data_IF_900153750943
#
_entry.id   IF_900153750943
#
_cell.length_a   1.000
_cell.length_b   1.000
_cell.length_c   1.000
_cell.angle_alpha   90.00
_cell.angle_beta   90.00
_cell.angle_gamma   90.00
#
_symmetry.space_group_name_H-M   'P 1'
#
loop_
_entity.id
_entity.type
_entity.pdbx_description
1 polymer ?
#
# COMPACT_ATOMS: atom_id res chain seq x y z
N UNK A 1 -0.55 -1.17 -13.69
CA UNK A 1 -0.72 -0.54 -12.04
C UNK A 1 -0.50 -2.01 -11.28
N UNK A 2 -0.48 -2.65 -11.06
CA UNK A 2 -0.47 -4.21 -9.98
C UNK A 2 0.97 -4.52 -10.63
N UNK A 3 1.85 -4.22 -11.46
CA UNK A 3 3.14 -4.95 -11.93
C UNK A 3 4.01 -4.09 -11.35
N UNK A 4 3.83 -2.84 -10.77
CA UNK A 4 4.61 -1.51 -10.14
C UNK A 4 4.73 -1.67 -9.01
N UNK A 5 3.26 -2.38 -8.25
CA UNK A 5 2.92 -2.44 -6.58
C UNK A 5 4.08 -3.93 -6.67
N UNK A 6 3.76 -5.34 -7.33
CA UNK A 6 4.81 -6.23 -7.50
C UNK A 6 6.09 -6.03 -7.20
N UNK A 7 6.51 -5.48 -8.15
CA UNK A 7 7.95 -4.91 -8.25
C UNK A 7 8.24 -4.44 -6.96
N UNK A 8 7.24 -3.24 -6.44
CA UNK A 8 7.93 -2.46 -5.24
C UNK A 8 8.32 -3.64 -3.91
N UNK A 9 6.98 -4.77 -3.90
CA UNK A 9 6.55 -5.46 -2.82
C UNK A 9 8.04 -6.31 -2.86
N UNK A 10 8.26 -6.98 -4.31
CA UNK A 10 9.98 -7.69 -4.18
C UNK A 10 10.88 -6.76 -4.19
N UNK A 11 11.29 -5.91 -4.17
CA UNK A 11 12.48 -4.93 -4.04
C UNK A 11 12.44 -4.92 -2.42
N UNK A 12 11.23 -4.29 -1.70
CA UNK A 12 11.21 -3.67 -0.65
C UNK A 12 11.63 -4.75 0.33
N UNK A 13 10.35 -5.71 0.02
CA UNK A 13 10.53 -6.93 1.29
C UNK A 13 11.83 -8.22 0.44
N UNK A 14 11.59 -8.68 -0.64
CA UNK A 14 12.18 -10.37 -0.67
C UNK A 14 13.70 -10.02 -0.71
N UNK A 15 13.80 -8.87 -1.81
CA UNK A 15 14.72 -8.55 -1.63
C UNK A 15 15.90 -7.57 -0.68
N UNK A 16 15.22 -6.39 0.00
CA UNK A 16 16.23 -5.94 1.00
C UNK A 16 15.65 -6.62 2.52
N UNK A 17 14.89 -6.93 2.66
CA UNK A 17 15.05 -8.27 3.94
C UNK A 17 15.15 -10.10 4.36
N UNK A 18 15.45 -10.10 3.08
CA UNK A 18 15.99 -11.23 3.37
C UNK A 18 17.35 -11.41 3.83
N UNK A 19 17.92 -12.66 4.45
CA UNK A 19 17.34 -13.91 4.38
C UNK A 19 16.72 -14.45 4.88
N UNK A 20 15.33 -15.54 4.34
CA UNK A 20 13.95 -15.57 5.26
C UNK A 20 14.63 -16.83 5.76
N UNK A 21 14.12 -17.76 7.13
CA UNK A 21 14.09 -18.88 7.65
C UNK A 21 12.87 -19.55 7.22
N UNK A 22 11.72 -19.27 7.25
CA UNK A 22 10.68 -20.23 7.14
C UNK A 22 9.15 -19.27 6.45
N UNK A 23 8.18 -20.00 5.94
CA UNK A 23 7.45 -18.96 5.47
C UNK A 23 6.73 -18.40 6.74
N UNK A 24 6.32 -19.07 7.91
CA UNK A 24 5.47 -17.77 8.90
C UNK A 24 6.40 -16.91 9.18
N UNK A 25 7.72 -16.21 9.12
CA UNK A 25 8.62 -15.55 9.39
C UNK A 25 7.96 -14.55 8.01
N UNK A 26 7.62 -14.66 6.69
CA UNK A 26 7.36 -14.48 5.68
C UNK A 26 6.00 -13.71 5.42
N UNK A 27 5.56 -14.80 5.97
CA UNK A 27 3.41 -14.16 6.10
C UNK A 27 3.72 -12.65 6.87
N UNK A 28 4.45 -13.41 8.49
CA UNK A 28 4.31 -11.78 9.07
C UNK A 28 4.73 -10.76 8.69
N UNK A 29 6.02 -10.30 7.77
CA UNK A 29 6.83 -9.02 7.15
C UNK A 29 5.79 -9.18 6.09
N UNK A 30 5.11 -10.03 5.15
CA UNK A 30 4.04 -9.47 4.57
C UNK A 30 2.90 -8.58 5.12
N UNK A 31 2.43 -9.24 6.15
CA UNK A 31 1.54 -8.28 6.93
C UNK A 31 2.08 -6.64 7.39
N UNK A 32 3.14 -6.84 8.19
CA UNK A 32 3.71 -5.46 8.23
C UNK A 32 3.73 -4.72 7.06
N UNK A 33 4.87 -4.72 5.96
CA UNK A 33 4.95 -4.22 4.83
C UNK A 33 3.34 -3.74 4.36
N UNK A 34 2.40 -4.63 4.12
CA UNK A 34 0.84 -3.91 3.42
C UNK A 34 0.42 -2.99 4.76
N UNK A 35 0.14 -3.04 5.81
CA UNK A 35 0.34 -2.13 6.63
C UNK A 35 0.76 -1.02 6.44
N UNK A 36 2.15 -0.87 6.62
CA UNK A 36 2.79 0.02 6.59
C UNK A 36 2.59 1.01 5.01
N UNK A 37 2.32 -0.01 4.01
CA UNK A 37 1.95 0.43 2.37
C UNK A 37 1.14 1.13 2.59
N UNK A 38 -0.36 0.97 2.84
CA UNK A 38 -1.36 0.97 3.18
C UNK A 38 -1.33 2.67 3.70
N UNK A 39 -0.87 2.17 5.52
CA UNK A 39 -1.34 3.36 6.18
C UNK A 39 -0.43 4.33 6.36
N UNK A 40 1.00 4.33 6.32
CA UNK A 40 2.19 5.25 6.86
C UNK A 40 2.73 5.56 5.33
N UNK A 41 2.92 4.65 4.19
CA UNK A 41 3.67 4.79 3.34
C UNK A 41 3.37 6.35 1.90
N UNK A 42 4.28 7.49 2.22
CA UNK A 42 3.67 8.30 1.17
C UNK A 42 4.58 8.41 0.34
N UNK A 43 3.48 8.65 -0.87
CA UNK A 43 3.42 8.42 -2.16
C UNK A 43 3.65 9.47 -2.94
N UNK A 44 4.16 9.61 -3.65
CA UNK A 44 4.47 11.27 -4.35
C UNK A 44 3.67 11.15 -5.44
N UNK A 45 2.79 10.24 -6.11
CA UNK A 45 2.12 9.82 -7.16
C UNK A 45 0.41 10.43 -6.76
N UNK A 46 0.46 9.71 -5.21
CA UNK A 46 -0.89 10.34 -4.48
C UNK A 46 -0.76 11.40 -3.82
N UNK A 47 0.63 12.51 -3.74
CA UNK A 47 0.22 13.77 -3.27
C UNK A 47 0.80 13.55 -2.19
N UNK A 48 2.02 12.32 -1.40
CA UNK A 48 2.30 12.72 -0.75
C UNK A 48 1.67 12.17 1.18
N UNK A 49 0.49 11.36 0.53
CA UNK A 49 -0.14 10.80 1.54
C UNK A 49 -0.63 9.39 0.86
N UNK A 50 -0.28 8.76 2.41
CA UNK A 50 -1.13 6.86 2.51
C UNK A 50 -1.85 7.10 1.49
N UNK A 51 -2.02 5.62 0.89
CA UNK A 51 -2.99 4.53 0.34
C UNK A 51 -4.59 4.83 0.85
N UNK A 52 -4.41 4.79 2.00
CA UNK A 52 -5.99 4.60 2.61
C UNK A 52 -6.46 5.63 2.90
N UNK A 53 -5.58 7.02 2.70
CA UNK A 53 -6.05 8.20 3.11
C UNK A 53 -6.73 9.02 1.46
N UNK A 54 -5.87 8.43 0.75
CA UNK A 54 -6.17 8.79 -0.72
C UNK A 54 -7.28 7.95 -1.31
N UNK A 55 -7.69 6.76 -0.83
CA UNK A 55 -9.02 5.96 -1.19
C UNK A 55 -10.32 6.45 -0.41
N UNK A 56 -9.70 7.24 0.75
CA UNK A 56 -11.12 7.32 1.46
C UNK A 56 -11.72 8.98 1.03
N UNK A 57 -10.71 9.71 0.44
CA UNK A 57 -10.76 11.16 -0.15
C UNK A 57 -11.53 11.04 -1.54
N UNK A 58 -10.76 10.37 -2.01
CA UNK A 58 -11.77 9.78 -3.48
C UNK A 58 -13.20 8.72 -3.25
N UNK A 59 -13.13 8.38 -2.48
CA UNK A 59 -14.61 7.94 -2.37
C UNK A 59 -15.79 8.98 -1.28
N UNK A 60 -15.19 9.85 -0.43
CA UNK A 60 -16.29 10.88 -0.12
C UNK A 60 -16.50 11.62 -1.43
N UNK A 61 -15.52 11.79 -2.14
CA UNK A 61 -16.10 13.23 -3.23
C UNK A 61 -16.92 12.47 -4.15
N UNK A 62 -16.99 11.15 -4.48
CA UNK A 62 -17.64 9.88 -4.97
C UNK A 62 -19.41 10.74 -4.23
N UNK A 63 -19.04 10.03 -3.20
CA UNK A 63 -20.86 10.20 -2.89
C UNK A 63 -21.18 11.52 -3.06
N UNK A 64 -20.60 12.28 -2.53
CA UNK A 64 -20.79 14.05 -2.44
C UNK A 64 -21.16 14.75 -4.10
N UNK A 65 -20.80 13.93 -4.74
CA UNK A 65 -21.08 14.21 -6.36
C UNK A 65 -22.30 13.39 -6.34
N UNK A 66 -22.54 12.27 -5.91
CA UNK A 66 -23.51 11.08 -6.08
C UNK A 66 -25.05 12.17 -5.00
N UNK A 67 -25.23 12.45 -4.24
CA UNK A 67 -26.12 12.94 -3.73
C UNK A 67 -25.90 14.76 -4.24
N UNK A 68 -25.55 15.53 -4.85
CA UNK A 68 -25.84 16.69 -5.52
C UNK A 68 -26.40 16.40 -7.02
N UNK A 69 -27.12 15.01 -7.63
CA UNK A 69 -27.44 15.07 -8.86
C UNK A 69 -28.38 14.58 -8.54
#
# INVERSE_FOLDING_TARGET
MAEALNGMFKAELIEMQGPWRDVDQVERTIFQWITWYNEERLDSALGYVPPTEYERDFWRSQEQVAQSA
#
